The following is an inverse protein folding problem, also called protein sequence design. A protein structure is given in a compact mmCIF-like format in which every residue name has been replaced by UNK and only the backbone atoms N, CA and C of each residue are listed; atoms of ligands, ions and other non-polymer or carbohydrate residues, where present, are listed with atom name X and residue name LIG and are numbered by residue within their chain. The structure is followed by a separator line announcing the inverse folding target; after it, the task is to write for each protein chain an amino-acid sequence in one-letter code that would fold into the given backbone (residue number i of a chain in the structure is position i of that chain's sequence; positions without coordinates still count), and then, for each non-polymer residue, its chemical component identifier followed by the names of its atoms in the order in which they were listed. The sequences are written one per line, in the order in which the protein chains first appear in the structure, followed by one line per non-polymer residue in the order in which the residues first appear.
data_IF_469248885711
#
_entry.id   IF_469248885711
#
_cell.length_a   1.000
_cell.length_b   1.000
_cell.length_c   1.000
_cell.angle_alpha   90.00
_cell.angle_beta   90.00
_cell.angle_gamma   90.00
#
_symmetry.space_group_name_H-M   'P 1'
#
loop_
_entity.id
_entity.type
_entity.pdbx_description
1 polymer ?
#
# COMPACT_ATOMS: atom_id res chain seq x y z
N UNK A 1 -32.37 62.41 -11.50
CA UNK A 1 -32.18 61.11 -10.01
C UNK A 1 -31.56 59.89 -11.00
N UNK A 2 -30.43 59.98 -12.04
CA UNK A 2 -30.19 58.80 -12.13
C UNK A 2 -28.60 58.48 -11.81
N UNK A 3 -27.66 58.98 -10.70
CA UNK A 3 -26.52 59.18 -10.45
C UNK A 3 -26.24 58.25 -9.14
N UNK A 4 -26.89 58.19 -8.30
CA UNK A 4 -27.01 57.15 -7.54
C UNK A 4 -26.68 55.52 -7.87
N UNK A 5 -28.46 55.14 -8.61
CA UNK A 5 -27.71 53.67 -8.80
C UNK A 5 -26.82 53.35 -10.04
N UNK A 6 -25.94 53.83 -10.71
CA UNK A 6 -25.05 53.44 -11.08
C UNK A 6 -23.70 52.88 -10.43
N UNK A 7 -23.43 53.54 -9.66
CA UNK A 7 -22.53 53.93 -8.11
C UNK A 7 -22.86 52.61 -7.53
N UNK A 8 -24.61 52.24 -6.81
CA UNK A 8 -24.94 51.28 -6.41
C UNK A 8 -24.56 50.01 -7.69
N UNK A 9 -24.97 49.59 -8.38
CA UNK A 9 -24.62 48.82 -9.00
C UNK A 9 -23.33 48.25 -9.45
N UNK A 10 -22.63 49.27 -10.08
CA UNK A 10 -20.87 49.51 -10.03
C UNK A 10 -20.48 48.46 -8.60
N UNK A 11 -21.06 49.24 -7.20
CA UNK A 11 -20.46 48.46 -6.24
C UNK A 11 -20.81 46.63 -5.88
N UNK A 12 -21.82 46.76 -6.11
CA UNK A 12 -22.45 45.46 -6.25
C UNK A 12 -21.76 44.19 -7.62
N UNK A 13 -21.18 44.82 -8.71
CA UNK A 13 -20.37 44.29 -9.57
C UNK A 13 -19.01 43.81 -8.96
N UNK A 14 -18.25 45.22 -8.40
CA UNK A 14 -16.75 45.02 -8.15
C UNK A 14 -17.07 43.88 -6.80
N UNK A 15 -17.98 43.78 -6.20
CA UNK A 15 -18.17 43.01 -4.86
C UNK A 15 -18.52 41.58 -4.90
N UNK A 16 -19.31 41.33 -6.09
CA UNK A 16 -19.64 40.39 -6.64
C UNK A 16 -18.39 39.50 -7.48
N UNK A 17 -17.30 40.60 -8.29
CA UNK A 17 -15.84 39.93 -8.50
C UNK A 17 -15.17 39.83 -7.99
N UNK A 18 -15.03 40.80 -6.60
CA UNK A 18 -14.35 40.29 -5.13
C UNK A 18 -14.57 39.26 -4.84
N UNK A 19 -15.50 38.44 -4.86
CA UNK A 19 -16.17 36.89 -4.12
C UNK A 19 -15.62 35.73 -5.30
N UNK A 20 -16.19 36.19 -5.99
CA UNK A 20 -15.48 35.34 -7.09
C UNK A 20 -13.86 35.07 -7.31
N UNK A 21 -13.40 36.26 -7.12
CA UNK A 21 -11.81 36.52 -7.14
C UNK A 21 -11.48 35.82 -5.69
N UNK A 22 -12.10 35.86 -4.88
CA UNK A 22 -11.77 35.45 -3.16
C UNK A 22 -12.09 33.66 -3.12
N UNK A 23 -13.03 33.42 -3.71
CA UNK A 23 -13.51 32.05 -3.85
C UNK A 23 -12.43 30.95 -4.63
N UNK A 24 -12.24 31.66 -5.85
CA UNK A 24 -10.73 31.37 -6.81
C UNK A 24 -9.34 31.22 -5.69
N UNK A 25 -9.27 32.21 -5.55
CA UNK A 25 -7.87 32.16 -4.32
C UNK A 25 -8.34 31.03 -3.12
N UNK A 26 -9.29 30.91 -2.65
CA UNK A 26 -9.43 29.83 -1.75
C UNK A 26 -9.37 28.48 -2.31
N UNK A 27 -10.04 28.37 -3.51
CA UNK A 27 -9.68 27.15 -4.66
C UNK A 27 -8.31 27.00 -4.87
N UNK A 28 -7.77 27.80 -5.38
CA UNK A 28 -6.06 27.25 -5.52
C UNK A 28 -5.38 27.31 -4.37
N UNK A 29 -5.57 28.01 -3.23
CA UNK A 29 -5.03 27.80 -1.77
C UNK A 29 -5.25 26.56 -0.90
N UNK A 30 -6.46 26.10 -1.32
CA UNK A 30 -6.92 24.12 -0.74
C UNK A 30 -6.70 24.02 -1.85
N UNK A 31 -6.19 23.82 -2.97
CA UNK A 31 -5.07 23.04 -4.19
C UNK A 31 -4.01 22.72 -3.73
N UNK A 32 -2.96 24.23 -3.60
CA UNK A 32 -1.90 24.04 -3.08
C UNK A 32 -1.80 23.48 -2.12
N UNK A 33 -2.39 23.49 -1.06
CA UNK A 33 -2.29 22.86 0.55
C UNK A 33 -2.49 21.29 0.75
N UNK A 34 -3.54 20.97 -0.59
CA UNK A 34 -3.38 19.37 -0.95
C UNK A 34 -2.09 18.76 -1.52
N UNK A 35 -1.54 19.49 -2.48
CA UNK A 35 -0.46 18.94 -2.93
C UNK A 35 0.90 19.62 -2.88
N UNK A 36 0.73 19.89 -1.79
CA UNK A 36 2.65 20.37 -1.06
C UNK A 36 2.87 18.91 -0.74
N UNK A 37 1.96 18.13 -0.13
CA UNK A 37 2.91 17.02 0.82
C UNK A 37 2.95 15.66 -0.07
N UNK A 38 1.92 15.42 -1.51
CA UNK A 38 2.51 14.86 -2.82
C UNK A 38 3.74 15.23 -3.05
N UNK A 39 4.38 16.25 -3.41
CA UNK A 39 5.21 16.90 -4.47
C UNK A 39 6.46 16.42 -2.59
N UNK A 40 6.16 16.70 -1.82
CA UNK A 40 7.13 16.44 -1.10
C UNK A 40 7.81 15.08 -0.55
N UNK A 41 6.42 14.28 -0.62
CA UNK A 41 7.05 13.05 -0.59
C UNK A 41 7.38 12.16 -1.60
N UNK A 42 7.06 12.61 -3.25
CA UNK A 42 7.81 12.65 -4.61
C UNK A 42 8.73 12.99 -4.47
N UNK A 43 9.70 14.15 -3.41
CA UNK A 43 10.94 14.59 -3.38
C UNK A 43 11.33 13.68 -2.74
N UNK A 44 11.14 13.22 -1.67
CA UNK A 44 11.44 12.43 -0.49
C UNK A 44 12.16 10.92 -1.48
N UNK A 45 11.05 10.70 -2.23
CA UNK A 45 11.08 9.53 -2.65
C UNK A 45 12.40 9.22 -3.83
N UNK A 46 12.18 10.70 -4.26
CA UNK A 46 13.56 10.84 -5.55
C UNK A 46 14.65 10.82 -4.89
N UNK A 47 15.31 11.31 -3.90
CA UNK A 47 16.20 11.50 -2.63
C UNK A 47 16.80 10.27 -2.08
N UNK A 48 15.71 9.66 -2.11
CA UNK A 48 16.30 8.23 -1.23
C UNK A 48 16.78 7.54 -2.55
N UNK A 49 16.13 7.41 -4.01
CA UNK A 49 16.63 6.88 -4.75
C UNK A 49 17.96 7.12 -5.40
N UNK A 50 18.20 8.52 -5.37
CA UNK A 50 19.24 9.10 -5.97
C UNK A 50 20.34 8.84 -4.96
N UNK A 51 20.60 8.98 -3.90
CA UNK A 51 21.19 8.63 -2.72
C UNK A 51 21.07 7.09 -2.99
N UNK A 52 20.68 6.06 -2.79
CA UNK A 52 20.98 4.71 -3.40
C UNK A 52 21.84 4.27 -4.64
N UNK A 53 21.41 5.34 -5.41
CA UNK A 53 22.09 5.36 -6.84
C UNK A 53 23.56 6.14 -6.86
N UNK A 54 23.58 7.16 -5.91
CA UNK A 54 24.78 7.44 -5.59
C UNK A 54 25.98 6.32 -4.94
N UNK A 55 25.44 5.54 -3.49
CA UNK A 55 25.90 4.47 -2.83
C UNK A 55 26.34 3.30 -3.67
N UNK A 56 25.68 3.10 -4.63
CA UNK A 56 26.31 2.51 -6.12
C UNK A 56 27.39 2.79 -6.79
N UNK A 57 27.15 4.14 -7.22
CA UNK A 57 28.28 4.37 -7.99
C UNK A 57 29.40 4.46 -7.45
N UNK A 58 30.09 4.41 -6.14
CA UNK A 58 30.79 4.56 -5.27
C UNK A 58 31.40 3.30 -5.14
N UNK A 59 30.82 2.17 -5.06
CA UNK A 59 30.96 0.95 -5.21
C UNK A 59 31.66 0.61 -6.52
N UNK A 60 31.09 0.86 -7.95
CA UNK A 60 31.30 0.99 -8.60
C UNK A 60 32.74 1.65 -8.86
N UNK A 61 32.89 2.88 -8.55
CA UNK A 61 33.95 3.42 -8.78
C UNK A 61 35.38 2.92 -8.28
N UNK A 62 35.00 2.73 -6.96
CA UNK A 62 36.25 1.63 -6.20
C UNK A 62 36.51 0.14 -6.48
N UNK A 63 35.48 -0.29 -7.35
CA UNK A 63 36.23 -1.67 -8.29
C UNK A 63 36.65 -1.39 -9.61
N UNK A 64 36.26 0.28 -10.01
CA UNK A 64 36.98 0.60 -11.03
C UNK A 64 38.76 0.52 -10.98
N UNK A 65 38.76 1.59 -9.33
CA UNK A 65 40.36 1.82 -8.97
C UNK A 65 40.88 0.60 -8.71
N UNK A 66 40.27 -0.27 -7.73
CA UNK A 66 40.95 -1.93 -7.22
C UNK A 66 41.55 -2.79 -8.95
N UNK A 67 40.80 -2.58 -10.10
CA UNK A 67 41.12 -2.94 -11.38
C UNK A 67 42.74 -1.79 -11.90
N UNK A 68 42.40 -1.00 -11.83
CA UNK A 68 43.33 -0.20 -12.22
C UNK A 68 44.73 0.20 -11.53
N UNK A 69 45.25 -0.44 -10.17
CA UNK A 69 45.73 -0.75 -9.20
C UNK A 69 46.75 -2.11 -9.82
N UNK A 70 45.82 -3.05 -10.45
CA UNK A 70 45.75 -4.49 -10.60
C UNK A 70 46.79 -4.24 -11.82
N UNK A 71 46.46 -3.07 -13.02
CA UNK A 71 46.48 -3.62 -13.77
C UNK A 71 47.99 -2.53 -13.84
N UNK A 72 48.06 -1.13 -12.99
CA UNK A 72 49.59 -0.72 -12.89
C UNK A 72 50.83 -1.35 -12.10
N UNK A 73 49.99 -2.72 -11.03
CA UNK A 73 50.95 -3.98 -10.86
C UNK A 73 51.60 -4.55 -11.91
N UNK A 74 50.97 -5.15 -12.63
CA UNK A 74 51.10 -5.50 -13.70
C UNK A 74 52.37 -4.99 -14.77
N UNK A 75 51.83 -3.43 -14.85
CA UNK A 75 52.62 -2.73 -15.92
C UNK A 75 54.33 -2.70 -15.62
N UNK A 76 54.42 -2.85 -14.04
CA UNK A 76 55.52 -2.15 -13.12
C UNK A 76 56.17 -3.94 -12.93
N UNK A 77 55.56 -4.56 -13.46
CA UNK A 77 56.27 -6.32 -13.15
C UNK A 77 57.00 -6.29 -14.75
N UNK A 78 56.40 -5.65 -16.04
CA UNK A 78 56.79 -6.53 -16.99
C UNK A 78 57.76 -4.73 -17.31
N UNK A 79 57.75 -3.86 -16.23
CA UNK A 79 58.75 -2.74 -16.71
C UNK A 79 60.21 -3.37 -16.07
N UNK A 80 59.92 -4.21 -14.82
CA UNK A 80 61.07 -4.57 -14.46
C UNK A 80 61.50 -5.66 -15.07
N UNK A 81 61.02 -6.59 -15.25
CA UNK A 81 60.92 -7.68 -16.22
C UNK A 81 62.34 -7.14 -17.85
N UNK A 82 61.65 -5.83 -18.27
CA UNK A 82 62.42 -5.55 -19.14
C UNK A 82 64.08 -4.71 -18.75
N UNK A 83 63.71 -4.34 -17.96
CA UNK A 83 64.84 -3.71 -16.92
C UNK A 83 66.00 -4.29 -16.72
N UNK A 84 65.52 -5.67 -16.31
CA UNK A 84 66.49 -7.08 -15.87
C UNK A 84 67.03 -7.23 -17.19
N UNK A 85 66.24 -8.05 -18.09
CA UNK A 85 66.55 -8.36 -19.99
C UNK A 85 67.73 -7.25 -20.36
N UNK A 86 67.38 -5.97 -20.28
CA UNK A 86 68.55 -4.97 -20.60
C UNK A 86 69.52 -4.59 -20.22
N UNK A 87 69.77 -5.32 -18.65
CA UNK A 87 71.06 -5.15 -17.86
C UNK A 87 71.74 -6.75 -17.98
N UNK A 88 70.89 -7.83 -18.08
CA UNK A 88 72.01 -9.10 -18.46
C UNK A 88 72.48 -8.80 -19.90
N UNK A 89 72.19 -8.03 -20.75
CA UNK A 89 72.82 -8.34 -22.11
C UNK A 89 73.76 -7.02 -21.99
N UNK A 90 73.74 -6.28 -21.28
CA UNK A 90 75.01 -5.87 -20.79
C UNK A 90 75.95 -6.51 -19.88
N UNK A 91 75.75 -7.45 -19.53
CA UNK A 91 76.83 -8.58 -18.49
C UNK A 91 76.12 -7.73 -17.18
N UNK A 92 75.30 -7.20 -16.44
CA UNK A 92 75.47 -6.34 -15.69
C UNK A 92 73.77 -7.27 -15.04
N UNK A 93 74.03 -7.96 -13.78
CA UNK A 93 72.71 -8.85 -13.14
C UNK A 93 72.43 -7.78 -11.77
N UNK A 94 71.26 -7.79 -11.82
CA UNK A 94 71.20 -6.94 -10.28
C UNK A 94 71.07 -7.89 -9.06
N UNK A 95 71.15 -7.41 -8.18
CA UNK A 95 71.07 -8.39 -6.42
C UNK A 95 69.85 -9.48 -6.66
N UNK A 96 70.37 -10.72 -6.27
CA UNK A 96 69.21 -11.02 -6.43
C UNK A 96 68.66 -10.76 -4.88
N UNK A 97 68.43 -10.25 -3.62
CA UNK A 97 68.05 -9.36 -2.66
C UNK A 97 67.58 -8.52 -2.92
N UNK A 98 67.34 -8.01 -3.82
CA UNK A 98 66.64 -6.85 -3.97
C UNK A 98 65.47 -6.72 -5.32
N UNK A 99 65.62 -8.56 -5.57
CA UNK A 99 64.49 -8.91 -6.66
C UNK A 99 63.70 -9.89 -6.14
N UNK A 100 63.71 -10.65 -4.97
CA UNK A 100 63.06 -10.95 -3.87
C UNK A 100 62.16 -10.33 -2.84
N UNK A 101 63.41 -9.00 -2.19
CA UNK A 101 62.45 -8.09 -2.61
C UNK A 101 61.76 -7.57 -3.06
N UNK A 102 61.30 -7.26 -4.22
CA UNK A 102 60.28 -6.32 -5.38
C UNK A 102 59.35 -7.86 -5.34
N UNK A 103 59.49 -8.59 -5.41
CA UNK A 103 58.50 -9.93 -5.67
C UNK A 103 57.63 -10.09 -4.73
N UNK A 104 58.04 -10.10 -3.50
CA UNK A 104 57.55 -9.66 -1.94
C UNK A 104 56.20 -9.14 -2.06
N UNK A 105 56.85 -7.90 -2.14
CA UNK A 105 56.38 -6.38 -2.38
C UNK A 105 54.87 -6.23 -3.24
N UNK A 106 54.95 -6.77 -4.36
CA UNK A 106 54.37 -6.72 -5.23
C UNK A 106 53.31 -8.01 -5.23
N UNK A 107 53.62 -9.09 -4.64
CA UNK A 107 53.09 -10.23 -3.98
C UNK A 107 51.89 -10.17 -2.76
N UNK A 108 52.54 -8.92 -2.03
CA UNK A 108 51.41 -8.50 -0.95
C UNK A 108 50.47 -7.56 -1.32
N UNK A 109 51.01 -6.63 -2.05
CA UNK A 109 50.04 -5.38 -2.91
C UNK A 109 49.19 -6.58 -3.61
N UNK A 110 49.15 -7.62 -4.85
CA UNK A 110 48.20 -8.31 -5.31
C UNK A 110 47.37 -8.60 -3.95
N UNK A 111 48.17 -9.09 -2.79
CA UNK A 111 46.97 -9.71 -1.84
C UNK A 111 46.29 -9.27 -1.80
N UNK A 112 46.25 -8.02 -1.18
CA UNK A 112 45.41 -6.59 -0.43
C UNK A 112 44.55 -6.03 -1.51
N UNK A 113 44.79 -5.96 -2.91
CA UNK A 113 43.88 -5.64 -3.89
C UNK A 113 42.90 -6.82 -4.09
N UNK A 114 42.93 -7.73 -4.46
CA UNK A 114 42.32 -9.09 -4.50
C UNK A 114 41.65 -9.06 -3.61
N UNK A 115 41.81 -9.60 -2.24
CA UNK A 115 41.21 -8.87 -1.40
C UNK A 115 39.89 -7.90 -1.17
N UNK A 116 40.47 -6.52 -1.62
CA UNK A 116 39.36 -5.49 -1.59
C UNK A 116 38.60 -5.65 -2.71
N UNK A 117 38.72 -6.50 -3.68
CA UNK A 117 38.22 -6.78 -4.93
C UNK A 117 36.75 -7.54 -4.80
N UNK A 118 37.21 -8.57 -4.05
CA UNK A 118 36.26 -9.54 -3.17
C UNK A 118 35.30 -9.06 -2.35
N UNK A 119 35.30 -7.80 -1.92
CA UNK A 119 34.72 -7.14 -0.72
C UNK A 119 33.76 -6.09 -1.42
N UNK A 120 34.19 -5.71 -2.58
CA UNK A 120 33.15 -4.16 -2.84
C UNK A 120 32.52 -5.24 -4.45
N UNK A 121 33.05 -6.84 -4.78
CA UNK A 121 31.77 -7.44 -5.72
C UNK A 121 30.65 -7.96 -4.64
N UNK A 122 31.08 -8.42 -3.39
CA UNK A 122 29.91 -8.68 -2.28
C UNK A 122 29.40 -7.13 -2.02
N UNK A 123 29.54 -6.52 -1.81
CA UNK A 123 28.79 -5.06 -1.42
C UNK A 123 28.07 -5.04 -2.33
N UNK A 124 28.70 -4.72 -3.46
CA UNK A 124 27.66 -4.53 -5.11
C UNK A 124 26.36 -5.31 -4.86
N UNK A 125 26.99 -6.59 -4.88
CA UNK A 125 25.72 -7.41 -4.71
C UNK A 125 24.28 -7.78 -3.94
N UNK A 126 25.07 -7.56 -2.71
CA UNK A 126 24.18 -6.82 -1.64
C UNK A 126 23.08 -5.93 -1.76
N UNK A 127 23.99 -4.41 -2.61
CA UNK A 127 23.12 -3.92 -2.66
C UNK A 127 22.28 -4.06 -3.85
N UNK A 128 22.41 -4.88 -4.56
CA UNK A 128 21.92 -4.67 -5.98
C UNK A 128 20.34 -6.00 -5.78
N UNK A 129 20.63 -6.67 -4.82
CA UNK A 129 19.36 -7.49 -4.06
C UNK A 129 18.32 -6.45 -3.01
N UNK A 130 18.86 -5.85 -2.58
CA UNK A 130 18.27 -4.83 -1.56
C UNK A 130 17.59 -4.25 -2.99
N UNK A 131 18.15 -3.40 -3.96
CA UNK A 131 16.80 -2.50 -4.20
C UNK A 131 15.97 -3.63 -5.13
N UNK A 132 16.34 -4.52 -5.56
CA UNK A 132 15.63 -5.90 -6.44
C UNK A 132 14.47 -6.11 -5.16
N UNK A 133 14.76 -6.44 -4.30
CA UNK A 133 13.65 -6.18 -3.23
C UNK A 133 12.79 -5.60 -2.53
N UNK A 134 13.43 -4.17 -2.32
CA UNK A 134 12.05 -3.24 -2.33
C UNK A 134 11.28 -2.90 -3.70
N UNK A 135 11.93 -2.92 -4.79
CA UNK A 135 10.69 -2.89 -5.71
C UNK A 135 9.82 -4.08 -5.72
N UNK A 136 10.00 -5.17 -5.49
CA UNK A 136 8.91 -6.58 -5.47
C UNK A 136 8.06 -6.32 -4.64
N UNK A 137 8.84 -5.77 -3.51
CA UNK A 137 7.84 -5.20 -2.17
C UNK A 137 6.79 -4.28 -2.53
N UNK A 138 7.17 -3.32 -2.91
CA UNK A 138 6.27 -1.38 -3.82
C UNK A 138 5.61 -2.44 -4.67
N UNK A 139 5.58 -3.19 -5.68
CA UNK A 139 4.77 -4.19 -6.54
C UNK A 139 3.88 -4.70 -5.87
N UNK A 140 3.86 -5.79 -4.90
CA UNK A 140 3.28 -6.26 -3.97
C UNK A 140 2.05 -5.60 -3.17
N UNK A 141 3.13 -4.48 -2.46
CA UNK A 141 1.95 -3.65 -1.75
C UNK A 141 0.83 -2.64 -2.82
N UNK A 142 1.20 -2.43 -3.62
CA UNK A 142 0.55 -1.65 -5.03
C UNK A 142 -0.73 -2.70 -5.50
N UNK A 143 -0.54 -3.67 -5.46
CA UNK A 143 -1.52 -4.75 -5.71
C UNK A 143 -2.55 -5.32 -4.61
N UNK A 144 -1.89 -5.31 -3.93
CA UNK A 144 -2.71 -5.34 -2.11
C UNK A 144 -4.02 -4.15 -2.13
N UNK A 145 -3.42 -3.24 -2.14
CA UNK A 145 -3.27 -1.88 -2.13
C UNK A 145 -4.92 -2.01 -3.42
N UNK A 146 -4.57 -2.47 -4.67
CA UNK A 146 -5.75 -2.39 -5.76
C UNK A 146 -6.96 -3.03 -5.23
N UNK A 147 -6.21 -4.71 -4.38
CA UNK A 147 -7.34 -5.58 -4.52
C UNK A 147 -8.25 -4.98 -3.15
N UNK A 148 -7.41 -4.31 -2.14
CA UNK A 148 -8.50 -3.82 -0.79
C UNK A 148 -9.47 -2.87 -1.29
N UNK A 149 -8.70 -1.81 -2.05
CA UNK A 149 -10.19 -0.71 -3.06
C UNK A 149 -11.04 -1.61 -3.98
N UNK A 150 -10.95 -2.69 -4.03
CA UNK A 150 -12.03 -3.34 -5.06
C UNK A 150 -12.78 -4.05 -4.73
N UNK A 151 -11.91 -4.54 -2.87
CA UNK A 151 -12.76 -5.26 -2.29
C UNK A 151 -13.81 -4.29 -1.58
N UNK A 152 -13.23 -3.01 -1.34
CA UNK A 152 -14.22 -2.35 -0.45
C UNK A 152 -15.32 -1.74 -1.46
N UNK A 153 -15.39 -1.27 -2.68
CA UNK A 153 -15.58 -1.29 -3.73
C UNK A 153 -17.07 -2.29 -3.61
N UNK A 154 -16.99 -3.31 -4.01
CA UNK A 154 -17.88 -4.40 -3.86
C UNK A 154 -18.77 -4.44 -2.45
N UNK A 155 -17.90 -3.79 -1.37
CA UNK A 155 -18.81 -4.10 0.13
C UNK A 155 -19.40 -2.74 -0.02
N UNK A 156 -19.38 -1.69 -0.55
CA UNK A 156 -19.74 -0.20 -0.76
C UNK A 156 -21.29 -0.90 -2.01
N UNK A 157 -20.95 -1.04 -2.66
CA UNK A 157 -22.19 -1.94 -3.84
C UNK A 157 -22.84 -2.59 -3.06
N UNK A 158 -22.77 -3.65 -2.18
CA UNK A 158 -23.60 -4.39 -1.78
C UNK A 158 -24.31 -3.34 -0.53
N UNK A 159 -23.95 -2.56 0.31
CA UNK A 159 -24.18 -2.09 1.02
C UNK A 159 -25.08 -1.63 0.87
N UNK A 160 -25.14 -0.46 -0.17
CA UNK A 160 -25.72 0.67 -1.10
C UNK A 160 -27.33 -0.24 -1.32
N UNK A 161 -26.97 -1.67 -2.14
CA UNK A 161 -28.54 -2.40 -2.72
C UNK A 161 -29.36 -2.81 -1.50
N UNK A 162 -28.71 -3.15 -0.51
CA UNK A 162 -28.94 -3.24 0.74
C UNK A 162 -30.16 -2.29 1.40
N UNK A 163 -29.13 -0.81 1.55
CA UNK A 163 -30.17 0.42 1.75
C UNK A 163 -30.92 0.65 0.76
N UNK A 164 -31.01 0.02 -0.48
CA UNK A 164 -32.40 0.26 -1.31
C UNK A 164 -33.33 -0.19 -1.35
N UNK A 165 -33.26 -1.58 -0.73
CA UNK A 165 -33.86 -2.47 -0.02
C UNK A 165 -34.49 -2.66 1.04
N UNK A 166 -33.94 -2.53 1.88
CA UNK A 166 -34.33 -2.65 3.25
C UNK A 166 -34.10 -1.32 3.62
N UNK A 167 -34.01 -0.04 3.55
CA UNK A 167 -33.85 1.32 3.94
C UNK A 167 -32.21 1.38 4.78
N UNK A 168 -32.38 2.37 5.23
CA UNK A 168 -31.03 2.69 6.38
C UNK A 168 -31.15 2.14 7.47
N UNK A 169 -30.15 0.99 7.73
CA UNK A 169 -30.53 0.23 9.18
C UNK A 169 -30.22 1.03 10.37
N UNK A 170 -30.26 2.12 10.15
CA UNK A 170 -30.51 3.06 11.38
C UNK A 170 -31.45 3.26 12.18
N UNK A 171 -31.26 3.85 13.52
CA UNK A 171 -32.46 3.96 14.19
C UNK A 171 -33.31 5.28 13.73
N UNK A 172 -34.60 5.21 12.76
CA UNK A 172 -35.06 6.36 13.04
C UNK A 172 -35.61 6.86 13.74
N UNK A 173 -35.25 8.26 13.58
CA UNK A 173 -35.52 9.04 14.77
C UNK A 173 -36.66 9.34 15.45
N UNK A 174 -36.88 9.81 16.80
CA UNK A 174 -38.16 9.70 17.31
C UNK A 174 -39.11 10.55 16.88
N UNK A 175 -39.00 11.55 16.45
CA UNK A 175 -39.54 12.87 15.43
C UNK A 175 -40.24 12.56 13.97
N UNK A 176 -39.13 10.99 13.35
CA UNK A 176 -40.10 11.14 12.28
C UNK A 176 -41.46 10.19 12.37
N UNK A 177 -42.51 10.94 11.05
CA UNK A 177 -43.43 10.80 11.08
C UNK A 177 -43.92 9.22 10.75
N UNK A 178 -43.64 8.45 10.40
CA UNK A 178 -43.10 7.03 10.33
C UNK A 178 -42.71 5.93 11.80
N UNK A 179 -42.33 6.96 12.92
CA UNK A 179 -41.67 6.69 13.75
C UNK A 179 -42.89 5.72 14.57
N UNK A 180 -44.10 5.96 15.02
CA UNK A 180 -44.70 5.18 15.55
C UNK A 180 -45.22 3.53 14.80
N UNK A 181 -45.81 3.90 13.95
CA UNK A 181 -45.36 2.50 12.63
C UNK A 181 -44.32 1.51 12.79
N UNK A 182 -43.39 2.07 13.02
CA UNK A 182 -41.86 1.39 12.95
C UNK A 182 -42.57 0.60 14.57
N UNK A 183 -42.46 1.31 15.46
CA UNK A 183 -42.24 1.16 16.80
C UNK A 183 -43.72 -0.10 16.71
N UNK A 184 -44.88 0.21 16.31
CA UNK A 184 -45.92 -0.72 16.42
C UNK A 184 -45.28 -2.42 16.00
N UNK A 185 -44.60 -2.43 15.00
CA UNK A 185 -44.09 -3.63 14.41
C UNK A 185 -43.24 -4.41 14.86
N UNK A 186 -42.21 -3.23 15.80
CA UNK A 186 -40.95 -3.91 16.35
C UNK A 186 -41.28 -3.99 17.92
N UNK A 187 -42.86 -3.69 18.40
CA UNK A 187 -42.82 -3.71 19.90
C UNK A 187 -42.74 -5.11 21.06
N UNK A 188 -42.30 -6.53 20.05
CA UNK A 188 -41.85 -7.37 20.37
C UNK A 188 -40.59 -7.35 20.88
N UNK A 189 -39.36 -6.50 20.40
CA UNK A 189 -38.00 -6.32 20.39
C UNK A 189 -37.91 -5.92 21.56
N UNK A 190 -38.83 -5.26 22.26
CA UNK A 190 -39.07 -3.85 23.36
C UNK A 190 -39.42 -4.62 24.51
N UNK A 191 -40.48 -5.37 24.17
CA UNK A 191 -41.37 -5.82 25.29
C UNK A 191 -41.85 -6.74 25.04
N UNK A 192 -41.34 -8.37 25.89
CA UNK A 192 -41.75 -9.19 26.56
C UNK A 192 -43.37 -9.66 26.25
N UNK A 193 -44.23 -8.83 27.20
CA UNK A 193 -45.20 -8.77 27.10
C UNK A 193 -46.02 -8.75 25.75
N UNK A 194 -45.60 -7.85 24.67
CA UNK A 194 -45.82 -7.59 23.33
C UNK A 194 -45.83 -8.85 22.23
N UNK A 195 -44.47 -9.32 22.34
CA UNK A 195 -44.34 -10.56 22.03
C UNK A 195 -44.71 -11.66 22.51
N UNK A 196 -45.15 -12.55 23.70
CA UNK A 196 -46.37 -12.82 24.34
C UNK A 196 -47.65 -12.64 23.79
N UNK A 197 -48.00 -11.92 23.97
CA UNK A 197 -49.39 -11.49 23.22
C UNK A 197 -49.51 -11.67 21.26
N UNK A 198 -48.63 -11.12 20.53
CA UNK A 198 -48.36 -11.44 19.51
C UNK A 198 -48.46 -12.31 19.28
N UNK A 199 -47.84 -13.68 19.57
CA UNK A 199 -48.05 -14.80 19.59
C UNK A 199 -48.80 -15.59 19.62
N UNK A 200 -49.61 -15.29 20.81
CA UNK A 200 -50.64 -15.94 21.01
C UNK A 200 -51.72 -15.67 19.99
N UNK A 201 -52.10 -14.13 19.62
CA UNK A 201 -52.71 -13.52 18.43
C UNK A 201 -52.35 -14.71 16.95
N UNK A 202 -50.69 -14.92 17.12
CA UNK A 202 -50.80 -15.86 15.66
C UNK A 202 -50.88 -17.01 16.15
N UNK A 203 -51.39 -17.86 17.22
CA UNK A 203 -51.91 -19.65 17.95
C UNK A 203 -52.92 -19.37 18.11
N UNK A 204 -54.04 -18.47 17.59
CA UNK A 204 -55.29 -18.59 17.35
C UNK A 204 -55.35 -19.41 15.47
N UNK A 205 -54.53 -19.42 14.36
CA UNK A 205 -54.30 -19.31 13.37
C UNK A 205 -53.74 -21.32 13.06
N UNK A 206 -53.16 -21.48 14.49
CA UNK A 206 -52.79 -23.13 14.52
C UNK A 206 -54.14 -23.77 14.13
N UNK A 207 -53.68 -24.86 13.40
CA UNK A 207 -54.99 -25.55 13.13
C UNK A 207 -54.11 -26.76 13.22
N UNK A 208 -54.91 -28.23 13.12
CA UNK A 208 -54.13 -29.77 13.31
C UNK A 208 -53.64 -30.13 11.98
N UNK A 209 -52.80 -30.43 11.28
CA UNK A 209 -52.03 -31.30 10.59
C UNK A 209 -53.44 -31.62 9.39
N UNK A 210 -54.18 -31.99 9.83
CA UNK A 210 -55.09 -32.68 8.98
C UNK A 210 -56.40 -31.74 8.93
N UNK A 211 -56.35 -30.62 8.95
CA UNK A 211 -57.46 -29.04 8.93
C UNK A 211 -57.54 -28.82 7.30
N UNK A 212 -58.99 -29.06 7.22
CA UNK A 212 -59.07 -28.69 5.30
C UNK A 212 -58.43 -27.30 5.23
N UNK A 213 -58.40 -26.66 5.80
CA UNK A 213 -58.29 -25.31 5.59
C UNK A 213 -56.61 -24.61 6.11
N UNK A 214 -55.84 -25.88 6.39
CA UNK A 214 -54.26 -25.71 6.98
C UNK A 214 -53.73 -25.68 6.08
N UNK A 215 -52.63 -24.48 5.71
CA UNK A 215 -52.10 -24.17 5.22
C UNK A 215 -50.20 -24.69 5.17
N UNK A 216 -49.24 -25.61 4.64
CA UNK A 216 -47.96 -25.54 4.97
C UNK A 216 -46.90 -24.47 4.68
N UNK A 217 -46.27 -24.59 5.02
CA UNK A 217 -44.87 -23.15 4.60
C UNK A 217 -44.53 -24.30 3.67
N UNK A 218 -44.41 -23.42 2.52
CA UNK A 218 -44.07 -23.98 1.00
C UNK A 218 -42.96 -24.56 1.26
N UNK A 219 -41.92 -25.79 0.60
CA UNK A 219 -40.96 -26.80 1.05
C UNK A 219 -39.92 -25.38 0.23
N UNK A 220 -38.76 -25.20 0.79
CA UNK A 220 -37.91 -23.89 0.41
C UNK A 220 -38.03 -22.86 0.20
N UNK A 221 -38.95 -22.64 1.53
CA UNK A 221 -39.40 -20.85 1.76
C UNK A 221 -38.49 -20.76 3.27
N UNK A 222 -38.56 -21.63 3.69
CA UNK A 222 -37.15 -21.46 4.77
C UNK A 222 -36.56 -21.93 4.58
N UNK A 223 -35.32 -21.73 4.41
CA UNK A 223 -33.67 -22.63 4.45
C UNK A 223 -33.17 -22.07 6.09
N UNK A 224 -32.66 -23.07 6.68
CA UNK A 224 -32.45 -23.30 7.91
C UNK A 224 -30.98 -22.59 7.86
N UNK A 225 -30.60 -21.91 8.48
CA UNK A 225 -29.55 -21.01 8.78
C UNK A 225 -28.71 -22.41 9.51
N UNK A 226 -27.38 -22.42 8.92
CA UNK A 226 -26.40 -23.44 10.06
C UNK A 226 -26.85 -23.17 11.35
N UNK A 227 -26.69 -24.62 12.01
CA UNK A 227 -26.80 -24.31 13.47
C UNK A 227 -26.25 -23.63 14.49
N UNK A 228 -26.71 -22.52 15.04
CA UNK A 228 -25.55 -21.96 15.80
C UNK A 228 -24.48 -22.77 16.95
N UNK A 229 -25.23 -23.76 17.74
CA UNK A 229 -24.41 -24.82 18.37
C UNK A 229 -24.64 -25.95 18.19
N UNK A 230 -23.93 -27.03 18.54
CA UNK A 230 -24.15 -28.20 18.53
C UNK A 230 -25.81 -29.08 18.89
N UNK A 231 -26.26 -28.03 20.01
CA UNK A 231 -27.47 -28.45 20.82
C UNK A 231 -28.37 -28.18 19.97
N UNK A 232 -28.57 -27.23 18.96
CA UNK A 232 -29.64 -27.10 17.85
C UNK A 232 -29.59 -27.69 16.40
N UNK A 233 -28.22 -28.37 16.20
CA UNK A 233 -27.90 -29.17 15.60
C UNK A 233 -28.64 -30.23 15.80
N UNK A 234 -28.53 -31.07 16.34
CA UNK A 234 -29.42 -32.38 17.09
C UNK A 234 -30.64 -32.53 16.87
N UNK A 235 -31.79 -31.12 16.90
CA UNK A 235 -33.34 -30.74 17.02
C UNK A 235 -33.33 -30.88 15.18
N UNK A 236 -32.55 -30.40 14.19
CA UNK A 236 -32.90 -30.55 12.69
C UNK A 236 -32.39 -32.31 12.03
N UNK A 237 -31.94 -33.36 12.92
CA UNK A 237 -31.82 -34.71 12.88
C UNK A 237 -33.81 -35.07 12.63
N UNK A 238 -33.70 -35.61 11.51
CA UNK A 238 -35.08 -36.32 11.44
C UNK A 238 -35.44 -37.16 11.85
N UNK A 239 -36.32 -37.43 13.32
CA UNK A 239 -36.54 -39.31 13.77
C UNK A 239 -36.90 -39.84 12.34
N UNK A 240 -36.09 -41.16 11.98
CA UNK A 240 -36.22 -42.09 11.26
C UNK A 240 -37.93 -42.82 11.10
#
# INVERSE_FOLDING_TARGET
MQWKDRRHFSTISIFQQDLQSNNSRHRIRSFLIRKAPLTSLTQEEQELKAAADSVLSEVRKKQADSKRMMDILRSLEKLRKLRKEAAARKGIHPEATADEAFEQQVAVLRKVIVKRTVVYDAEEKALRVMLEGEQEEERKRELERKHKKEKEKVLQRKSHVESMLFGNSAEMHPEHPLWPFRHYYLQAEHSFHALMQIRRDWECFLVPADHPDGSFIPQGWVLPVPPSNDVWATALEKPD
#
